data_IF_996469391549
#
_entry.id   IF_996469391549
#
_cell.length_a   1.000
_cell.length_b   1.000
_cell.length_c   1.000
_cell.angle_alpha   90.00
_cell.angle_beta   90.00
_cell.angle_gamma   90.00
#
_symmetry.space_group_name_H-M   'P 1'
#
loop_
_entity.id
_entity.type
_entity.pdbx_description
1 polymer ?
#
# COMPACT_ATOMS: atom_id res chain seq x y z
N UNK A 1 -0.30 -2.42 -20.95
CA UNK A 1 0.10 -2.34 -19.27
C UNK A 1 1.43 -2.87 -18.90
N UNK A 2 2.54 -2.29 -18.09
CA UNK A 2 3.78 -2.78 -18.07
C UNK A 2 3.92 -2.62 -16.69
N UNK A 3 4.39 -3.73 -16.14
CA UNK A 3 4.82 -3.34 -14.36
C UNK A 3 6.23 -4.44 -13.81
N UNK A 4 7.01 -3.42 -13.42
CA UNK A 4 8.59 -3.93 -13.28
C UNK A 4 8.70 -4.01 -11.11
N UNK A 5 8.86 -5.38 -10.84
CA UNK A 5 9.12 -5.00 -9.52
C UNK A 5 10.15 -5.82 -9.53
N UNK A 6 11.24 -5.10 -8.22
CA UNK A 6 12.81 -5.58 -7.71
C UNK A 6 12.21 -5.37 -6.68
N UNK A 7 13.38 -6.47 -6.08
CA UNK A 7 13.53 -6.33 -4.47
C UNK A 7 14.99 -6.94 -4.51
N UNK A 8 15.62 -5.75 -3.73
CA UNK A 8 17.23 -6.62 -3.20
C UNK A 8 17.11 -6.39 -1.58
N UNK A 9 17.83 -7.69 -1.20
CA UNK A 9 17.51 -8.05 0.18
C UNK A 9 19.47 -8.50 0.32
N UNK A 10 19.96 -7.29 1.56
CA UNK A 10 21.10 -7.97 1.83
C UNK A 10 20.72 -8.33 3.74
N UNK A 11 21.41 -9.62 3.96
CA UNK A 11 21.56 -9.78 5.25
C UNK A 11 22.91 -10.23 5.34
N UNK A 12 23.15 -9.75 7.00
CA UNK A 12 24.40 -10.01 7.52
C UNK A 12 24.26 -10.30 9.07
N UNK A 13 25.15 -11.59 9.47
CA UNK A 13 25.15 -12.17 10.78
C UNK A 13 26.10 -11.95 11.39
N UNK A 14 25.84 -10.63 12.34
CA UNK A 14 27.31 -10.15 13.24
C UNK A 14 27.81 -10.85 14.01
N UNK A 15 26.93 -11.52 15.03
CA UNK A 15 27.30 -12.58 15.53
C UNK A 15 26.15 -14.03 15.93
N UNK A 16 26.42 -15.35 16.42
CA UNK A 16 25.84 -16.10 16.35
C UNK A 16 24.24 -15.31 17.25
N UNK A 17 23.31 -15.86 16.17
CA UNK A 17 21.85 -15.27 16.57
C UNK A 17 21.62 -13.82 16.45
N UNK A 18 22.29 -12.98 16.12
CA UNK A 18 22.37 -11.64 15.85
C UNK A 18 22.11 -11.32 14.14
N UNK A 19 21.37 -10.87 13.63
CA UNK A 19 21.16 -10.54 12.71
C UNK A 19 20.64 -9.28 12.04
N UNK A 20 21.43 -8.66 10.99
CA UNK A 20 20.79 -7.24 10.39
C UNK A 20 20.64 -7.37 8.94
N UNK A 21 19.23 -7.30 8.29
CA UNK A 21 18.97 -7.40 7.15
C UNK A 21 18.73 -6.03 6.62
N UNK A 22 18.94 -5.72 5.52
CA UNK A 22 18.24 -4.20 4.92
C UNK A 22 17.90 -4.83 3.38
N UNK A 23 16.63 -4.31 3.03
CA UNK A 23 15.90 -4.75 1.73
C UNK A 23 15.67 -3.17 1.54
N UNK A 24 15.26 -3.49 -0.24
CA UNK A 24 14.94 -2.62 -1.23
C UNK A 24 13.71 -3.05 -2.32
N UNK A 25 12.65 -2.49 -2.20
CA UNK A 25 12.18 -2.73 -3.38
C UNK A 25 11.43 -1.58 -3.90
N UNK A 26 10.99 -1.74 -5.28
CA UNK A 26 10.37 -1.13 -6.14
C UNK A 26 9.44 -2.11 -6.85
N UNK A 27 8.55 -1.16 -7.30
CA UNK A 27 7.30 -1.37 -7.86
C UNK A 27 6.80 -0.37 -8.52
N UNK A 28 7.12 -0.47 -9.80
CA UNK A 28 6.78 0.34 -11.30
C UNK A 28 6.04 0.17 -12.08
N UNK A 29 4.64 0.89 -12.03
CA UNK A 29 4.21 0.34 -13.41
C UNK A 29 2.95 1.15 -13.94
N UNK A 30 3.23 1.31 -15.49
CA UNK A 30 2.26 1.99 -16.61
C UNK A 30 1.19 1.50 -16.98
N UNK A 31 0.22 1.71 -16.95
CA UNK A 31 -1.31 1.30 -17.54
C UNK A 31 -1.85 2.92 -18.07
N UNK A 32 -2.16 2.05 -19.39
CA UNK A 32 -2.64 3.43 -20.87
C UNK A 32 -3.92 2.72 -21.08
N UNK A 33 -5.02 3.62 -21.06
CA UNK A 33 -6.11 3.50 -21.63
C UNK A 33 -6.81 3.99 -22.72
N UNK A 34 -7.07 3.67 -23.75
CA UNK A 34 -7.48 3.82 -25.13
C UNK A 34 -9.00 3.62 -25.12
N UNK A 35 -9.90 4.47 -25.55
CA UNK A 35 -11.73 3.97 -25.69
C UNK A 35 -11.93 5.18 -27.36
N UNK A 36 -12.50 4.63 -27.58
CA UNK A 36 -12.98 5.33 -28.90
C UNK A 36 -14.83 5.17 -28.88
N UNK A 37 -15.50 5.39 -29.22
CA UNK A 37 -17.19 5.57 -29.42
C UNK A 37 -17.24 6.23 -30.93
N UNK A 38 -17.41 5.47 -31.84
CA UNK A 38 -18.26 6.29 -33.15
C UNK A 38 -19.46 7.42 -33.27
N UNK A 39 -19.49 8.18 -33.84
CA UNK A 39 -20.47 8.66 -33.88
C UNK A 39 -22.10 8.21 -33.89
N UNK A 40 -22.19 6.90 -34.83
CA UNK A 40 -23.24 6.53 -35.03
C UNK A 40 -24.11 5.52 -33.72
N UNK A 41 -23.14 5.56 -32.92
CA UNK A 41 -23.45 5.07 -31.44
C UNK A 41 -23.72 6.11 -30.57
N UNK A 42 -23.89 7.58 -30.93
CA UNK A 42 -24.07 8.37 -29.84
C UNK A 42 -25.74 9.08 -30.47
N UNK A 43 -26.48 9.21 -28.92
CA UNK A 43 -27.81 9.73 -29.59
C UNK A 43 -27.42 11.21 -30.67
N UNK A 44 -26.30 11.85 -30.51
CA UNK A 44 -26.03 13.20 -31.08
C UNK A 44 -25.76 13.14 -32.00
N UNK A 45 -24.76 11.98 -33.03
CA UNK A 45 -24.04 11.66 -33.88
C UNK A 45 -22.88 11.91 -33.26
N UNK A 46 -22.42 12.04 -31.76
CA UNK A 46 -21.05 12.54 -31.84
C UNK A 46 -20.08 11.46 -31.39
N UNK A 47 -19.04 11.09 -32.25
CA UNK A 47 -17.94 10.35 -31.71
C UNK A 47 -17.30 11.18 -30.05
N UNK A 48 -16.84 9.68 -29.56
CA UNK A 48 -16.20 10.22 -28.64
C UNK A 48 -14.30 9.23 -28.34
N UNK A 49 -13.14 9.92 -28.05
CA UNK A 49 -11.82 9.65 -27.56
C UNK A 49 -11.89 10.00 -26.27
N UNK A 50 -10.80 9.07 -25.93
CA UNK A 50 -10.00 8.89 -24.29
C UNK A 50 -9.16 8.96 -24.75
N UNK A 51 -8.26 9.04 -24.21
CA UNK A 51 -6.59 8.67 -23.88
C UNK A 51 -6.47 8.95 -21.97
N UNK A 52 -5.87 7.71 -21.76
CA UNK A 52 -5.72 7.68 -20.57
C UNK A 52 -4.17 7.23 -20.12
N UNK A 53 -2.89 7.82 -19.57
CA UNK A 53 -1.98 7.50 -18.53
C UNK A 53 -2.29 7.46 -17.27
N UNK A 54 -2.06 6.38 -16.65
CA UNK A 54 -1.20 6.26 -15.31
C UNK A 54 -0.29 5.54 -14.80
N UNK A 55 0.61 6.15 -13.89
CA UNK A 55 2.10 5.55 -13.67
C UNK A 55 1.93 5.40 -11.87
N UNK A 56 2.73 4.54 -11.50
CA UNK A 56 2.42 4.49 -10.37
C UNK A 56 3.93 4.13 -9.85
N UNK A 57 4.66 4.42 -8.53
CA UNK A 57 6.01 4.25 -8.63
C UNK A 57 5.85 3.63 -6.79
N UNK A 58 6.13 2.41 -6.22
CA UNK A 58 6.57 2.60 -4.73
C UNK A 58 7.58 2.20 -4.42
N UNK A 59 8.14 2.64 -3.60
CA UNK A 59 9.52 2.70 -3.18
C UNK A 59 9.38 1.96 -1.75
N UNK A 60 9.94 1.12 -1.00
CA UNK A 60 10.05 0.66 0.05
C UNK A 60 11.07 0.06 0.97
N UNK A 61 12.00 0.90 1.60
CA UNK A 61 12.93 0.65 2.01
C UNK A 61 12.76 0.14 3.72
N UNK A 62 13.09 -1.09 4.03
CA UNK A 62 13.01 -1.66 5.33
C UNK A 62 14.42 -2.10 6.10
N UNK A 63 14.35 -1.42 7.18
CA UNK A 63 16.14 -2.00 7.88
C UNK A 63 15.26 -3.01 9.10
N UNK A 64 16.23 -3.96 9.87
CA UNK A 64 15.85 -4.77 10.33
C UNK A 64 16.87 -4.80 11.27
N UNK A 65 16.91 -5.45 12.37
CA UNK A 65 17.89 -5.85 13.71
C UNK A 65 16.77 -6.87 13.99
N UNK A 66 17.46 -8.43 14.40
CA UNK A 66 17.15 -9.54 14.93
C UNK A 66 17.69 -10.31 15.87
N UNK A 67 17.32 -10.40 16.81
CA UNK A 67 18.31 -11.29 17.82
C UNK A 67 17.66 -12.45 18.41
N UNK A 68 18.28 -13.54 18.17
CA UNK A 68 18.00 -14.76 19.01
C UNK A 68 18.85 -15.23 19.94
N UNK A 69 18.32 -15.67 20.95
CA UNK A 69 18.93 -16.71 22.05
C UNK A 69 18.46 -17.54 22.62
N UNK A 70 19.29 -18.41 22.69
CA UNK A 70 18.00 -19.78 23.45
C UNK A 70 19.64 -19.74 25.06
N UNK A 71 18.87 -19.50 26.03
CA UNK A 71 19.39 -19.43 27.40
C UNK A 71 18.88 -20.90 27.97
N UNK A 72 19.93 -21.44 28.33
CA UNK A 72 20.02 -22.72 28.90
C UNK A 72 19.19 -23.96 27.91
N UNK A 73 18.51 -24.68 28.42
CA UNK A 73 17.42 -25.68 27.80
C UNK A 73 16.20 -24.95 27.39
N UNK A 74 15.41 -24.12 28.45
CA UNK A 74 14.22 -24.10 28.42
C UNK A 74 13.53 -22.35 28.41
N UNK A 75 14.86 -21.50 27.92
CA UNK A 75 14.28 -20.16 27.66
C UNK A 75 14.74 -19.51 25.65
N UNK A 76 13.92 -19.35 25.59
CA UNK A 76 14.05 -19.30 23.97
C UNK A 76 13.39 -17.93 24.15
N UNK A 77 14.04 -16.76 23.57
CA UNK A 77 14.47 -15.21 23.96
C UNK A 77 14.59 -14.86 22.01
N UNK A 78 13.65 -14.02 21.17
CA UNK A 78 13.79 -13.28 19.95
C UNK A 78 13.01 -11.69 20.31
N UNK A 79 14.21 -11.18 19.87
CA UNK A 79 14.01 -10.02 19.54
C UNK A 79 14.42 -8.87 18.08
N UNK A 80 13.39 -8.09 17.92
CA UNK A 80 13.20 -7.28 16.51
C UNK A 80 12.97 -6.29 17.16
N UNK A 81 13.53 -5.03 15.82
CA UNK A 81 13.48 -3.83 15.50
C UNK A 81 13.83 -3.81 14.55
N UNK A 82 13.02 -2.55 13.64
CA UNK A 82 13.17 -1.90 12.31
C UNK A 82 12.46 -0.64 12.38
N UNK A 83 13.00 -0.51 11.04
CA UNK A 83 12.38 0.74 10.07
C UNK A 83 12.05 0.67 9.05
N UNK A 84 10.76 0.97 8.68
CA UNK A 84 10.53 1.42 7.24
C UNK A 84 10.19 2.37 6.64
N UNK A 85 11.04 2.88 5.56
CA UNK A 85 9.94 3.92 4.36
C UNK A 85 9.40 3.40 3.31
N UNK A 86 8.06 3.85 3.27
CA UNK A 86 7.71 3.33 2.22
C UNK A 86 7.36 4.87 1.63
N UNK A 87 7.26 5.53 0.10
CA UNK A 87 6.97 6.50 -0.80
C UNK A 87 6.36 5.65 -1.88
N UNK A 88 5.08 6.36 -1.81
CA UNK A 88 4.52 6.50 -2.94
C UNK A 88 3.93 7.47 -3.91
N UNK A 89 3.70 7.03 -5.22
CA UNK A 89 4.11 8.47 -6.37
C UNK A 89 2.69 7.65 -7.15
N UNK A 90 1.31 8.44 -7.24
CA UNK A 90 0.48 8.26 -7.98
C UNK A 90 0.70 9.13 -9.50
N UNK A 91 0.81 9.25 -10.50
CA UNK A 91 0.57 9.93 -11.38
C UNK A 91 -0.44 9.75 -12.58
N UNK A 92 -1.31 10.72 -13.12
CA UNK A 92 -2.47 10.56 -13.90
C UNK A 92 -2.56 11.76 -14.98
N UNK A 93 -2.33 11.07 -16.04
CA UNK A 93 -2.61 12.36 -17.48
C UNK A 93 -3.95 11.62 -18.48
N UNK A 94 -5.34 12.18 -18.92
CA UNK A 94 -6.21 11.67 -19.60
C UNK A 94 -6.41 12.70 -20.51
N UNK A 95 -6.72 13.04 -21.35
CA UNK A 95 -7.29 13.68 -22.37
C UNK A 95 -8.94 12.99 -23.45
N UNK A 96 -9.67 13.99 -23.31
CA UNK A 96 -11.31 13.22 -23.91
C UNK A 96 -11.53 14.44 -24.96
N UNK A 97 -11.82 13.73 -26.16
CA UNK A 97 -12.50 14.55 -27.13
C UNK A 97 -13.45 13.87 -27.99
N UNK A 98 -14.77 14.76 -28.34
CA UNK A 98 -15.91 14.56 -28.75
C UNK A 98 -15.69 15.53 -29.78
N UNK A 99 -16.68 14.87 -31.02
CA UNK A 99 -17.46 15.08 -32.13
C UNK A 99 -16.16 15.30 -33.16
N UNK A 100 -15.16 14.73 -33.01
CA UNK A 100 -14.17 14.35 -34.01
C UNK A 100 -14.66 14.90 -35.73
N UNK A 101 -14.05 14.81 -36.85
CA UNK A 101 -14.83 15.67 -38.07
C UNK A 101 -14.44 13.96 -39.06
N UNK A 102 -14.43 13.24 -37.77
CA UNK A 102 -14.30 11.68 -39.03
C UNK A 102 -13.79 10.81 -37.94
N UNK A 103 -14.95 9.37 -38.16
CA UNK A 103 -14.79 8.77 -37.25
C UNK A 103 -13.57 7.64 -37.32
N UNK A 104 -12.58 8.19 -38.20
CA UNK A 104 -11.59 7.35 -38.49
C UNK A 104 -10.15 7.86 -37.73
N UNK A 105 -10.50 8.99 -36.46
CA UNK A 105 -9.60 9.59 -35.77
C UNK A 105 -10.45 8.85 -34.48
N UNK A 106 -9.37 8.20 -33.93
CA UNK A 106 -9.23 7.23 -32.88
C UNK A 106 -8.91 7.75 -31.56
N UNK A 107 -8.50 9.09 -32.09
CA UNK A 107 -7.56 9.88 -30.45
C UNK A 107 -7.76 10.98 -30.46
N UNK A 108 -8.11 11.59 -29.21
CA UNK A 108 -7.94 12.91 -29.11
C UNK A 108 -7.03 13.71 -29.74
N UNK A 109 -7.43 14.26 -30.74
CA UNK A 109 -6.50 15.41 -31.59
C UNK A 109 -5.97 16.44 -30.84
N UNK A 110 -4.16 16.28 -30.49
CA UNK A 110 -4.01 17.52 -29.71
C UNK A 110 -3.81 18.92 -30.56
N UNK A 111 -3.51 18.64 -31.81
CA UNK A 111 -3.61 19.81 -33.32
C UNK A 111 -5.04 20.17 -33.57
N UNK A 112 -6.32 19.54 -33.49
CA UNK A 112 -7.23 20.14 -33.52
C UNK A 112 -7.65 21.78 -32.79
N UNK A 113 -8.59 22.94 -32.95
CA UNK A 113 -8.59 23.54 -31.79
C UNK A 113 -9.62 23.33 -30.75
N UNK A 114 -9.76 23.54 -29.58
CA UNK A 114 -11.01 23.42 -28.46
C UNK A 114 -11.78 24.84 -29.06
N UNK A 115 -13.24 24.26 -29.51
CA UNK A 115 -14.49 25.16 -29.38
C UNK A 115 -15.66 25.16 -28.72
N UNK A 116 -16.39 26.18 -28.38
CA UNK A 116 -17.63 25.92 -27.39
C UNK A 116 -18.59 26.23 -28.83
N UNK A 117 -19.81 25.61 -28.86
CA UNK A 117 -20.99 25.58 -29.51
C UNK A 117 -21.49 26.81 -29.35
N UNK A 118 -21.00 27.90 -30.50
CA UNK A 118 -21.54 29.16 -30.45
C UNK A 118 -23.04 29.43 -31.68
N UNK A 119 -23.80 29.77 -31.37
CA UNK A 119 -25.07 29.82 -32.05
C UNK A 119 -25.45 31.30 -31.97
N UNK A 120 -25.08 31.86 -33.43
CA UNK A 120 -25.13 33.29 -33.33
C UNK A 120 -25.68 33.52 -34.95
N UNK A 121 -27.03 34.11 -35.30
CA UNK A 121 -27.81 33.84 -36.48
C UNK A 121 -28.74 33.26 -37.13
N UNK A 122 -28.81 32.02 -36.14
CA UNK A 122 -28.86 30.72 -36.73
C UNK A 122 -28.10 29.59 -37.34
N UNK A 123 -26.79 30.20 -37.30
CA UNK A 123 -25.79 29.03 -37.96
C UNK A 123 -24.80 28.73 -36.33
N UNK A 124 -25.46 26.85 -36.65
CA UNK A 124 -24.47 26.07 -35.53
C UNK A 124 -23.09 25.45 -36.01
N UNK A 125 -22.24 26.30 -35.45
CA UNK A 125 -20.82 25.94 -35.73
C UNK A 125 -20.64 24.58 -34.45
N UNK A 126 -20.63 23.76 -35.72
CA UNK A 126 -20.34 22.63 -34.51
C UNK A 126 -18.68 22.32 -34.21
N UNK A 127 -17.92 22.85 -32.90
CA UNK A 127 -16.63 22.38 -32.85
C UNK A 127 -16.45 21.45 -31.99
N UNK A 128 -14.81 20.58 -32.12
CA UNK A 128 -14.42 19.44 -31.47
C UNK A 128 -14.40 20.40 -29.85
N UNK A 129 -15.28 19.51 -28.69
CA UNK A 129 -14.79 19.65 -27.79
C UNK A 129 -13.20 18.49 -27.13
N UNK A 130 -12.59 19.05 -26.31
CA UNK A 130 -11.81 18.75 -25.82
C UNK A 130 -11.54 19.09 -24.61
N UNK A 131 -10.93 18.03 -23.52
CA UNK A 131 -10.79 18.18 -21.97
C UNK A 131 -9.42 17.96 -21.83
N UNK A 132 -8.65 18.07 -21.04
CA UNK A 132 -6.97 17.41 -20.50
C UNK A 132 -7.54 17.72 -19.14
N UNK A 133 -6.85 16.36 -18.34
CA UNK A 133 -7.06 16.76 -17.10
C UNK A 133 -6.01 15.56 -17.00
N UNK A 134 -5.11 16.34 -15.73
CA UNK A 134 -3.80 15.49 -15.06
C UNK A 134 -4.45 15.57 -13.16
N UNK A 135 -3.76 14.65 -12.94
CA UNK A 135 -3.21 14.29 -10.98
C UNK A 135 -2.15 13.97 -10.80
N UNK A 136 -1.13 14.33 -9.72
CA UNK A 136 -0.09 13.74 -9.08
C UNK A 136 -0.47 13.45 -7.86
N UNK A 137 -0.17 12.35 -6.72
CA UNK A 137 -0.22 12.21 -5.64
C UNK A 137 0.49 11.81 -4.83
N UNK A 138 1.32 12.30 -4.06
CA UNK A 138 2.19 11.54 -3.29
C UNK A 138 1.97 10.92 -1.73
N UNK A 139 2.19 9.83 -1.51
CA UNK A 139 2.19 9.70 0.34
C UNK A 139 3.52 9.15 0.60
N UNK A 140 3.88 9.30 1.83
CA UNK A 140 5.51 8.69 2.61
C UNK A 140 4.65 7.95 3.62
N UNK A 141 5.30 6.92 4.44
CA UNK A 141 4.98 6.69 5.26
C UNK A 141 6.24 5.86 6.13
N UNK A 142 6.62 6.30 7.13
CA UNK A 142 7.58 5.86 8.07
C UNK A 142 7.15 4.98 9.29
N UNK A 143 7.44 3.87 9.42
CA UNK A 143 7.36 2.95 10.63
C UNK A 143 8.45 2.49 11.36
N UNK A 144 8.76 3.13 13.07
CA UNK A 144 9.56 1.83 13.49
C UNK A 144 8.73 1.14 14.40
N UNK A 145 9.29 -0.29 14.96
CA UNK A 145 8.55 -1.30 14.97
C UNK A 145 9.58 -1.89 15.74
N UNK A 146 9.22 -2.92 17.01
CA UNK A 146 9.86 -4.08 17.82
C UNK A 146 8.76 -4.79 18.10
N UNK A 147 9.53 -6.05 18.37
CA UNK A 147 8.74 -7.26 18.89
C UNK A 147 9.78 -8.11 19.93
N UNK A 148 9.15 -8.36 20.89
CA UNK A 148 9.75 -9.54 21.70
C UNK A 148 9.07 -10.65 21.67
N UNK A 149 9.42 -11.79 21.66
CA UNK A 149 9.16 -13.14 21.70
C UNK A 149 9.77 -13.68 22.49
N UNK A 150 9.10 -14.23 23.76
CA UNK A 150 10.02 -15.36 24.84
C UNK A 150 8.82 -16.17 24.92
N UNK A 151 9.72 -17.57 25.03
CA UNK A 151 9.15 -19.36 25.10
C UNK A 151 10.08 -19.53 26.74
N UNK A 152 8.95 -20.40 27.10
CA UNK A 152 9.70 -20.61 28.69
C UNK A 152 8.98 -22.22 28.62
N UNK A 153 9.75 -23.06 27.97
CA UNK A 153 9.95 -24.74 28.11
C UNK A 153 8.79 -24.74 27.29
N UNK A 154 8.67 -24.04 25.76
CA UNK A 154 7.32 -24.58 24.58
C UNK A 154 6.00 -24.55 25.45
N UNK A 155 6.01 -24.11 26.54
CA UNK A 155 4.43 -24.37 27.35
C UNK A 155 4.07 -23.04 27.29
N UNK A 156 5.30 -21.97 27.99
CA UNK A 156 4.49 -20.75 27.73
C UNK A 156 4.90 -19.76 27.31
N UNK A 157 4.03 -18.65 26.04
CA UNK A 157 4.45 -18.06 25.20
C UNK A 157 4.11 -16.86 25.40
N UNK A 158 5.14 -15.25 25.31
CA UNK A 158 4.49 -14.11 25.18
C UNK A 158 5.09 -13.26 24.13
N UNK A 159 4.62 -12.34 23.73
CA UNK A 159 4.68 -11.65 22.39
C UNK A 159 4.40 -10.69 23.10
N UNK A 160 5.56 -9.17 23.27
CA UNK A 160 5.09 -8.17 23.17
C UNK A 160 5.61 -7.24 21.67
N UNK A 161 4.77 -6.38 21.00
CA UNK A 161 4.86 -5.91 19.69
C UNK A 161 4.27 -4.28 20.02
N UNK A 162 5.37 -3.37 19.40
CA UNK A 162 4.95 -2.15 19.21
C UNK A 162 5.35 -1.27 17.98
N UNK A 163 4.18 -0.94 17.29
CA UNK A 163 4.64 -0.20 15.92
C UNK A 163 4.20 1.26 16.48
N UNK A 164 4.96 2.35 15.40
CA UNK A 164 4.51 3.73 15.60
C UNK A 164 4.90 4.46 14.06
N UNK A 165 4.21 4.52 13.25
CA UNK A 165 3.75 4.74 12.20
C UNK A 165 3.13 6.18 11.85
N UNK A 166 4.32 7.29 11.09
CA UNK A 166 4.14 8.31 10.60
C UNK A 166 3.78 8.37 9.52
N UNK A 167 3.00 8.89 8.76
CA UNK A 167 2.70 9.17 7.53
C UNK A 167 1.94 10.82 6.94
N UNK A 168 2.27 10.97 5.45
CA UNK A 168 2.14 12.44 5.28
C UNK A 168 0.44 12.77 4.95
N UNK A 169 -0.49 11.75 5.19
CA UNK A 169 -1.56 11.79 4.93
C UNK A 169 -2.11 12.32 5.89
N UNK A 170 -1.71 12.68 7.21
CA UNK A 170 -3.00 12.84 8.43
C UNK A 170 -2.01 14.29 8.33
N UNK A 171 -3.15 14.83 9.48
CA UNK A 171 -3.20 16.34 9.47
C UNK A 171 -2.14 16.89 10.47
N UNK A 172 -1.60 17.81 10.22
CA UNK A 172 -0.25 18.76 10.98
C UNK A 172 -0.60 18.29 12.43
N UNK A 173 -0.38 17.77 13.01
CA UNK A 173 -0.52 17.61 14.70
C UNK A 173 -0.77 16.30 15.19
N UNK A 174 -1.48 15.36 14.45
CA UNK A 174 -1.76 14.02 14.58
C UNK A 174 -1.44 12.69 13.14
N UNK A 175 -0.01 12.95 12.41
CA UNK A 175 0.78 12.45 11.92
C UNK A 175 0.93 11.33 12.31
N UNK A 176 1.33 11.09 13.55
CA UNK A 176 2.02 9.34 14.49
C UNK A 176 0.76 8.83 14.96
N UNK A 177 0.81 7.95 14.65
CA UNK A 177 0.02 6.63 15.24
C UNK A 177 0.68 5.51 16.07
N UNK A 178 -0.08 5.20 16.69
CA UNK A 178 0.80 4.50 18.36
C UNK A 178 -0.36 2.71 18.49
N UNK A 179 0.53 1.70 18.29
CA UNK A 179 -0.17 0.36 17.68
C UNK A 179 0.89 -0.55 18.95
N UNK A 180 0.45 -0.69 20.08
CA UNK A 180 0.81 -1.68 21.28
C UNK A 180 -0.23 -2.86 20.48
N UNK A 181 0.76 -4.29 21.03
CA UNK A 181 0.44 -5.25 20.99
C UNK A 181 1.02 -6.68 21.93
N UNK A 182 -0.41 -7.32 22.41
CA UNK A 182 0.47 -8.57 23.40
C UNK A 182 -0.17 -9.73 23.37
N UNK A 183 0.25 -10.08 23.26
CA UNK A 183 -0.19 -11.97 23.52
C UNK A 183 0.40 -12.67 24.18
N UNK A 184 -0.43 -13.68 24.74
CA UNK A 184 0.08 -14.83 25.85
C UNK A 184 -0.24 -16.23 25.10
N UNK A 185 0.28 -17.21 25.63
CA UNK A 185 0.10 -18.65 25.20
C UNK A 185 0.48 -19.37 26.17
N UNK A 186 -0.19 -20.55 26.58
CA UNK A 186 -0.43 -21.33 27.21
C UNK A 186 -0.57 -23.03 26.55
N UNK A 187 0.20 -23.55 26.61
CA UNK A 187 0.18 -25.50 25.85
C UNK A 187 0.04 -26.38 27.01
N UNK A 188 -0.95 -26.17 27.77
CA UNK A 188 -1.41 -26.63 28.96
C UNK A 188 -1.01 -28.32 28.54
N UNK A 189 -1.36 -28.70 27.65
CA UNK A 189 -0.90 -30.38 27.36
C UNK A 189 0.30 -30.82 27.61
N UNK A 190 1.07 -30.05 27.66
CA UNK A 190 2.58 -29.94 28.11
C UNK A 190 3.01 -29.94 29.60
N UNK A 191 1.92 -29.52 30.54
CA UNK A 191 2.19 -29.68 31.81
C UNK A 191 1.97 -31.04 32.46
N UNK A 192 3.25 -31.62 33.13
CA UNK A 192 3.32 -32.67 33.53
C UNK A 192 1.76 -33.64 34.51
N UNK A 193 1.39 -32.84 35.20
CA UNK A 193 0.30 -33.29 35.65
C UNK A 193 -0.85 -33.06 34.99
N UNK A 194 -0.96 -32.18 33.34
CA UNK A 194 -1.73 -33.07 32.51
C UNK A 194 -1.44 -34.16 31.23
N UNK A 195 0.20 -34.47 31.81
CA UNK A 195 0.24 -35.20 30.50
C UNK A 195 0.39 -36.41 31.81
N UNK A 196 0.53 -36.72 32.74
CA UNK A 196 0.02 -37.78 33.53
C UNK A 196 -1.06 -38.22 33.98
N UNK A 197 -2.13 -37.56 33.84
CA UNK A 197 -3.48 -37.61 34.50
C UNK A 197 -4.44 -38.15 32.73
N UNK A 198 -3.81 -37.13 32.04
CA UNK A 198 -4.77 -37.54 30.42
C UNK A 198 -4.05 -37.41 29.28
N UNK A 199 -3.62 -38.65 29.55
CA UNK A 199 -3.06 -39.82 27.75
C UNK A 199 -3.74 -39.89 26.86
N UNK A 200 -4.74 -39.26 26.94
CA UNK A 200 -5.41 -39.59 25.86
C UNK A 200 -5.64 -37.87 25.03
N UNK A 201 -5.00 -36.63 25.75
CA UNK A 201 -5.22 -35.39 25.31
C UNK A 201 -3.78 -35.31 24.51
N UNK A 202 -3.53 -35.25 23.30
CA UNK A 202 -2.29 -34.78 22.35
C UNK A 202 -2.09 -34.00 22.19
N UNK A 203 -3.07 -32.77 22.59
CA UNK A 203 -1.97 -31.40 22.07
C UNK A 203 -3.47 -30.91 22.77
N UNK A 204 -2.73 -29.43 23.79
CA UNK A 204 -3.79 -28.27 23.97
C UNK A 204 -3.53 -26.89 24.11
N UNK A 205 -3.64 -25.77 24.06
CA UNK A 205 -3.03 -24.73 23.74
C UNK A 205 -4.29 -23.82 24.16
N UNK A 206 -3.88 -22.96 25.03
CA UNK A 206 -4.80 -21.49 24.92
C UNK A 206 -3.86 -20.42 24.40
N UNK A 207 -4.88 -19.61 23.98
CA UNK A 207 -3.94 -17.90 23.43
C UNK A 207 -4.93 -16.98 24.02
N UNK A 208 -3.91 -15.65 24.34
CA UNK A 208 -5.18 -14.91 24.55
C UNK A 208 -4.03 -13.28 23.79
N UNK A 209 -4.99 -12.76 23.17
CA UNK A 209 -4.30 -10.84 22.75
C UNK A 209 -4.51 -10.13 23.10
N UNK A 210 -4.40 -9.47 22.66
CA UNK A 210 -4.86 -7.56 23.31
C UNK A 210 -4.16 -6.99 21.87
N UNK A 211 -4.83 -6.08 21.34
CA UNK A 211 -3.63 -4.94 20.30
C UNK A 211 -4.58 -3.79 20.16
N UNK A 212 -3.69 -2.51 19.42
CA UNK A 212 -4.45 -1.51 19.12
C UNK A 212 -3.90 -1.53 17.54
N UNK A 213 -5.38 -1.36 16.50
CA UNK A 213 -4.66 -0.66 15.25
C UNK A 213 -5.61 0.04 14.92
N UNK A 214 -4.75 0.45 13.71
CA UNK A 214 -5.35 1.91 12.90
C UNK A 214 -5.46 1.78 11.56
N UNK A 215 -5.85 2.70 10.69
CA UNK A 215 -5.94 2.57 9.49
C UNK A 215 -5.36 4.17 8.66
N UNK A 216 -4.96 4.32 7.83
CA UNK A 216 -4.54 5.58 7.42
C UNK A 216 -5.32 5.57 6.74
N UNK A 217 -5.59 7.32 5.51
CA UNK A 217 -6.51 7.19 4.83
C UNK A 217 -5.94 7.27 3.32
N UNK A 218 -6.11 6.68 2.36
CA UNK A 218 -5.71 6.60 1.00
C UNK A 218 -5.91 7.87 0.30
N UNK A 219 -6.73 8.53 0.76
CA UNK A 219 -6.48 9.45 -0.20
C UNK A 219 -5.50 10.99 0.61
N UNK A 220 -3.97 11.33 -0.28
CA UNK A 220 -3.15 12.08 0.37
C UNK A 220 -3.28 13.24 0.67
N UNK A 221 -4.75 13.94 0.42
CA UNK A 221 -4.89 15.51 0.11
C UNK A 221 -6.01 15.87 1.65
N UNK A 222 -6.71 15.06 1.61
CA UNK A 222 -7.87 15.18 2.37
C UNK A 222 -7.86 15.94 3.68
N UNK A 223 -6.24 15.71 4.43
CA UNK A 223 -6.00 16.68 5.75
C UNK A 223 -6.01 18.11 5.55
N UNK A 224 -5.51 18.52 4.71
CA UNK A 224 -5.09 20.15 4.03
C UNK A 224 -6.45 20.49 3.82
N UNK A 225 -7.75 20.32 3.92
CA UNK A 225 -9.08 20.67 4.09
C UNK A 225 -9.27 21.06 2.70
N UNK A 226 -10.66 20.39 2.02
CA UNK A 226 -11.43 21.47 0.66
C UNK A 226 -11.93 22.31 1.37
N UNK A 227 -11.12 23.91 0.56
CA UNK A 227 -11.66 24.89 1.24
C UNK A 227 -12.88 25.28 0.08
#
# INVERSE_FOLDING_TARGET
NVRLRTNFRLGYEVMEGLNITTSLSADYSIARRNYFQPSYLDKDNWSQSVGETGINLMVLNENLIAYKKKIGEEHNLSLMAGISYQYDQMEYNGGYAKNSPSDKIYYAPGSLPTHTTQTSGGTTNTVLFKHYQSDMQEKSLVSYFGRIEYNYRERYLLTLAYRRDGSSTFGAGNRWGNFPSVAAGWSFSEEPFIKDNLGWLSFGKIRASWGRSGMHFDYPYLALGVV
#
